data_IF_079034012899
#
_entry.id   IF_079034012899
#
_cell.length_a   1.000
_cell.length_b   1.000
_cell.length_c   1.000
_cell.angle_alpha   90.00
_cell.angle_beta   90.00
_cell.angle_gamma   90.00
#
_symmetry.space_group_name_H-M   'P 1'
#
loop_
_entity.id
_entity.type
_entity.pdbx_description
1 polymer ?
#
# COMPACT_ATOMS: atom_id res chain seq x y z
N UNK A 1 9.28 18.72 15.20
CA UNK A 1 8.20 19.61 14.05
C UNK A 1 7.06 19.76 15.17
N UNK A 2 6.44 20.57 15.87
CA UNK A 2 5.11 21.03 16.14
C UNK A 2 4.27 20.54 15.11
N UNK A 3 2.87 19.77 15.73
CA UNK A 3 2.35 19.24 14.40
C UNK A 3 1.24 20.50 13.92
N UNK A 4 1.24 21.37 14.62
CA UNK A 4 0.63 23.05 13.75
C UNK A 4 1.33 23.47 12.78
N UNK A 5 2.89 23.53 13.58
CA UNK A 5 3.46 24.22 12.61
C UNK A 5 3.07 23.27 11.15
N UNK A 6 3.88 21.94 11.37
CA UNK A 6 3.59 20.92 10.23
C UNK A 6 1.95 21.37 8.76
N UNK A 7 1.01 21.27 9.98
CA UNK A 7 -0.09 21.27 8.90
C UNK A 7 -0.44 23.02 8.42
N UNK A 8 0.23 23.49 9.54
CA UNK A 8 0.24 25.05 8.85
C UNK A 8 0.90 25.48 7.49
N UNK A 9 2.11 24.76 7.55
CA UNK A 9 2.91 24.55 6.15
C UNK A 9 2.92 23.99 4.96
N UNK A 10 2.06 22.56 5.26
CA UNK A 10 1.46 22.20 3.83
C UNK A 10 0.25 22.53 3.68
N UNK A 11 -0.93 22.45 4.54
CA UNK A 11 -2.01 23.43 3.62
C UNK A 11 -2.04 24.79 3.93
N UNK A 12 -1.11 25.40 3.74
CA UNK A 12 -0.86 26.86 3.63
C UNK A 12 -2.23 27.70 3.91
N UNK A 13 -2.00 27.27 5.20
CA UNK A 13 -2.95 28.40 6.54
C UNK A 13 -2.09 28.42 7.70
N UNK A 14 -2.69 29.61 8.46
CA UNK A 14 -2.24 29.78 9.31
C UNK A 14 -1.64 29.30 10.28
N UNK A 15 -1.05 29.40 11.56
CA UNK A 15 -0.45 28.48 12.79
C UNK A 15 -1.57 28.63 13.84
N UNK A 16 -2.75 29.70 14.18
CA UNK A 16 -3.98 29.81 14.82
C UNK A 16 -4.88 29.01 14.10
N UNK A 17 -5.00 29.18 13.07
CA UNK A 17 -5.78 28.54 12.22
C UNK A 17 -5.75 26.66 12.46
N UNK A 18 -4.55 26.22 12.66
CA UNK A 18 -3.90 24.78 12.61
C UNK A 18 -4.15 24.79 13.80
N UNK A 19 -3.58 24.98 14.83
CA UNK A 19 -4.02 25.24 16.50
C UNK A 19 -4.83 25.02 17.17
N UNK A 20 -6.13 26.24 16.73
CA UNK A 20 -7.48 25.78 16.76
C UNK A 20 -8.28 24.39 16.06
N UNK A 21 -8.05 24.46 14.86
CA UNK A 21 -8.67 22.94 14.18
C UNK A 21 -8.02 21.80 15.43
N UNK A 22 -6.91 21.53 15.47
CA UNK A 22 -6.80 20.66 16.45
C UNK A 22 -7.13 20.24 17.69
N UNK A 23 -7.17 21.19 18.26
CA UNK A 23 -8.02 21.60 19.69
C UNK A 23 -9.39 21.03 19.32
N UNK A 24 -10.11 21.57 18.86
CA UNK A 24 -11.38 20.88 18.17
C UNK A 24 -11.24 19.60 17.74
N UNK A 25 -10.79 19.18 16.99
CA UNK A 25 -10.34 17.47 16.96
C UNK A 25 -10.30 16.84 18.22
N UNK A 26 -9.24 17.24 18.64
CA UNK A 26 -8.93 16.66 20.17
C UNK A 26 -10.05 16.87 21.30
N UNK A 27 -11.13 17.50 20.95
CA UNK A 27 -12.34 18.21 21.67
C UNK A 27 -13.01 16.86 21.04
N UNK A 28 -12.81 16.21 19.87
CA UNK A 28 -13.94 15.21 19.86
C UNK A 28 -15.15 15.41 18.30
N UNK A 29 -14.19 16.96 18.22
CA UNK A 29 -15.71 17.09 16.92
C UNK A 29 -15.37 17.21 15.88
N UNK A 30 -16.39 16.78 14.80
CA UNK A 30 -16.75 16.22 13.51
C UNK A 30 -15.73 17.06 12.80
N UNK A 31 -15.69 16.59 11.67
CA UNK A 31 -15.25 18.03 10.90
C UNK A 31 -16.66 18.27 10.53
N UNK A 32 -17.74 17.60 9.71
CA UNK A 32 -19.02 18.25 9.54
C UNK A 32 -19.24 19.58 10.52
N UNK A 33 -19.28 19.14 11.94
CA UNK A 33 -19.30 20.18 12.83
C UNK A 33 -18.96 21.06 12.52
N UNK A 34 -17.39 21.08 12.81
CA UNK A 34 -16.56 22.22 12.74
C UNK A 34 -16.82 23.03 11.67
N UNK A 35 -17.26 22.77 10.57
CA UNK A 35 -17.25 23.48 8.91
C UNK A 35 -18.72 23.81 9.07
N UNK A 36 -19.64 23.62 9.75
CA UNK A 36 -20.85 24.24 10.15
C UNK A 36 -20.82 25.03 11.29
N UNK A 37 -20.73 24.71 12.45
CA UNK A 37 -20.54 25.29 13.98
C UNK A 37 -19.24 26.12 14.22
N UNK A 38 -18.64 25.90 14.13
CA UNK A 38 -17.20 26.78 14.59
C UNK A 38 -15.98 27.31 13.20
N UNK A 39 -16.97 27.81 12.66
CA UNK A 39 -15.92 28.45 11.22
C UNK A 39 -15.00 29.90 11.90
N UNK A 40 -15.56 30.76 12.68
CA UNK A 40 -15.09 31.69 13.25
C UNK A 40 -14.25 31.06 14.12
N UNK A 41 -13.88 30.24 14.72
CA UNK A 41 -12.95 29.73 15.40
C UNK A 41 -12.17 29.21 14.50
N UNK A 42 -12.03 28.80 13.85
CA UNK A 42 -10.87 27.56 12.74
C UNK A 42 -10.62 29.02 11.74
N UNK A 43 -11.15 30.44 11.62
CA UNK A 43 -10.74 30.91 10.56
C UNK A 43 -11.77 31.27 9.30
N UNK A 44 -12.73 30.61 9.17
CA UNK A 44 -13.41 30.34 7.82
C UNK A 44 -12.51 29.24 7.19
N UNK A 45 -12.05 28.20 7.60
CA UNK A 45 -11.86 26.70 6.49
C UNK A 45 -12.61 26.36 6.03
N UNK A 46 -12.43 25.48 4.79
CA UNK A 46 -13.62 25.26 4.26
C UNK A 46 -13.60 23.51 4.54
N UNK A 47 -14.56 22.74 4.36
CA UNK A 47 -14.79 21.31 4.71
C UNK A 47 -13.79 20.06 3.93
N UNK A 48 -13.87 21.18 2.37
CA UNK A 48 -12.49 20.59 1.70
C UNK A 48 -11.14 20.19 2.78
N UNK A 49 -10.31 21.84 3.34
CA UNK A 49 -9.14 21.81 3.74
C UNK A 49 -9.26 21.51 5.36
N UNK A 50 -10.82 21.73 6.29
CA UNK A 50 -10.82 20.82 7.14
C UNK A 50 -10.38 18.99 6.64
N UNK A 51 -10.67 18.66 5.48
CA UNK A 51 -10.68 16.97 5.39
C UNK A 51 -8.89 17.08 5.38
N UNK A 52 -9.11 17.24 4.13
CA UNK A 52 -7.63 17.31 4.17
C UNK A 52 -6.74 17.80 5.33
N UNK A 53 -6.75 18.39 6.16
CA UNK A 53 -6.31 18.91 7.56
C UNK A 53 -6.05 16.96 8.70
N UNK A 54 -7.43 16.24 8.23
CA UNK A 54 -7.73 15.55 9.27
C UNK A 54 -6.87 14.48 8.69
N UNK A 55 -6.42 14.16 7.41
CA UNK A 55 -5.72 13.26 6.24
C UNK A 55 -4.12 13.88 6.84
N UNK A 56 -3.77 14.59 6.59
CA UNK A 56 -2.20 15.00 6.71
C UNK A 56 -1.88 15.37 8.64
N UNK A 57 -2.91 15.47 9.59
CA UNK A 57 -2.77 14.81 10.57
C UNK A 57 -2.35 14.09 11.13
N UNK A 58 -3.79 12.26 10.32
CA UNK A 58 -3.16 11.10 10.74
C UNK A 58 -1.85 10.90 9.61
N UNK A 59 -1.05 11.36 9.18
CA UNK A 59 -0.12 10.93 8.42
C UNK A 59 1.10 10.89 9.03
N UNK A 60 0.90 12.32 9.77
CA UNK A 60 2.44 12.66 10.57
C UNK A 60 2.05 12.01 11.79
N UNK A 61 0.77 11.76 12.64
CA UNK A 61 1.08 10.87 13.79
C UNK A 61 1.35 9.54 13.45
N UNK A 62 1.14 9.31 12.08
CA UNK A 62 1.33 7.79 11.64
C UNK A 62 3.32 7.73 11.83
N UNK A 63 3.58 9.00 10.84
CA UNK A 63 5.08 9.36 10.76
C UNK A 63 5.74 9.39 12.48
N UNK A 64 5.18 9.80 13.52
CA UNK A 64 6.09 10.23 14.66
C UNK A 64 5.76 9.00 15.35
N UNK A 65 4.42 8.21 15.90
CA UNK A 65 4.71 6.91 16.10
C UNK A 65 5.90 6.17 15.51
N UNK A 66 5.66 5.59 14.44
CA UNK A 66 7.07 4.93 13.55
C UNK A 66 8.13 5.52 13.90
N UNK A 67 8.52 6.64 14.03
CA UNK A 67 9.65 7.05 14.31
C UNK A 67 10.01 6.81 16.23
N UNK A 68 9.32 6.61 16.89
CA UNK A 68 9.35 6.61 18.13
C UNK A 68 9.65 4.65 18.68
N UNK A 69 8.85 4.23 17.86
CA UNK A 69 9.00 2.75 17.21
C UNK A 69 9.98 2.03 16.80
N UNK A 70 10.94 3.15 16.20
CA UNK A 70 11.99 3.19 15.42
C UNK A 70 13.76 3.16 16.52
N UNK A 71 13.24 4.31 16.90
CA UNK A 71 14.38 4.76 18.13
C UNK A 71 14.41 3.83 18.90
N UNK A 72 13.26 3.26 20.03
CA UNK A 72 13.15 2.33 20.61
C UNK A 72 13.93 0.99 20.28
N UNK A 73 13.89 0.71 18.86
CA UNK A 73 14.27 -0.78 18.46
C UNK A 73 15.63 -0.51 18.22
N UNK A 74 15.69 0.85 17.56
CA UNK A 74 17.36 0.97 17.23
C UNK A 74 18.38 0.82 18.81
N UNK A 75 17.60 1.62 19.62
CA UNK A 75 18.25 1.83 21.34
C UNK A 75 18.65 0.89 22.18
N UNK A 76 17.20 -0.56 21.44
CA UNK A 76 17.45 -1.58 22.57
C UNK A 76 18.59 -2.63 22.00
N UNK A 77 18.96 -2.99 20.65
CA UNK A 77 20.16 -3.02 20.36
C UNK A 77 21.31 -2.09 19.98
N UNK A 78 21.81 -1.23 20.97
CA UNK A 78 22.58 -0.38 21.42
C UNK A 78 23.16 0.10 20.34
N UNK A 79 22.79 0.15 19.48
CA UNK A 79 22.86 0.63 17.83
C UNK A 79 22.69 2.57 17.58
N UNK A 80 22.57 2.77 18.64
CA UNK A 80 21.50 4.27 18.28
C UNK A 80 22.50 5.36 18.56
N UNK A 81 23.01 5.87 17.44
CA UNK A 81 24.26 6.93 17.50
C UNK A 81 23.52 8.24 17.23
N UNK A 82 23.96 9.57 18.08
CA UNK A 82 23.84 10.94 18.01
C UNK A 82 23.22 11.07 16.39
N UNK A 83 23.86 10.82 15.85
CA UNK A 83 23.60 11.12 14.25
C UNK A 83 22.69 10.38 13.29
N UNK A 84 22.33 9.23 13.61
CA UNK A 84 20.87 8.34 13.76
C UNK A 84 20.01 8.93 14.07
N UNK A 85 20.01 9.32 15.33
CA UNK A 85 18.94 10.07 15.64
C UNK A 85 18.12 10.97 15.66
N UNK A 86 19.30 12.33 14.85
CA UNK A 86 18.83 13.37 14.18
C UNK A 86 18.40 13.11 13.21
N UNK A 87 18.87 11.41 12.16
CA UNK A 87 18.46 11.24 10.82
C UNK A 87 16.66 10.93 10.81
N UNK A 88 16.23 10.32 11.96
CA UNK A 88 15.52 9.72 12.32
C UNK A 88 14.77 10.49 12.93
N UNK A 89 14.44 11.49 13.75
CA UNK A 89 13.71 12.97 13.86
C UNK A 89 13.33 13.84 13.53
N UNK A 90 14.66 13.92 12.16
CA UNK A 90 14.24 14.91 10.81
C UNK A 90 13.67 14.53 9.48
N UNK A 91 13.36 13.11 9.69
CA UNK A 91 12.89 12.04 8.56
C UNK A 91 11.49 12.93 8.25
N UNK A 92 10.84 13.30 7.48
CA UNK A 92 9.41 13.51 7.02
C UNK A 92 8.36 12.77 5.92
N UNK A 93 9.33 11.28 5.59
CA UNK A 93 8.35 10.00 5.18
C UNK A 93 8.14 8.90 6.01
N UNK A 94 7.71 8.22 5.32
CA UNK A 94 7.41 6.90 6.29
C UNK A 94 8.43 6.06 4.80
N UNK A 95 8.58 6.32 4.05
CA UNK A 95 9.64 5.53 2.87
C UNK A 95 10.88 5.77 3.33
N UNK A 96 11.11 6.96 3.68
CA UNK A 96 13.04 7.74 3.96
C UNK A 96 12.91 6.65 5.76
N UNK A 97 12.00 6.96 6.62
CA UNK A 97 12.07 5.85 7.66
C UNK A 97 12.46 4.74 7.85
N UNK A 98 11.60 3.84 6.96
CA UNK A 98 11.77 2.78 6.52
C UNK A 98 12.97 2.24 5.99
N UNK A 99 13.63 3.00 4.88
CA UNK A 99 14.81 3.02 4.23
C UNK A 99 16.16 3.22 5.58
N UNK A 100 15.97 4.51 6.08
CA UNK A 100 16.99 4.41 7.54
C UNK A 100 16.65 3.45 8.63
N UNK A 101 15.77 2.66 8.81
CA UNK A 101 15.46 1.26 9.76
C UNK A 101 15.76 -0.03 9.29
N UNK A 102 16.13 0.07 7.59
CA UNK A 102 16.21 -1.48 6.70
C UNK A 102 17.69 -2.06 7.92
N UNK A 103 18.94 -1.19 8.18
CA UNK A 103 19.77 -2.18 8.61
C UNK A 103 19.39 -2.85 9.67
N UNK A 104 18.84 -1.57 10.47
CA UNK A 104 18.19 -2.41 11.86
C UNK A 104 17.72 -3.20 12.35
N UNK A 105 16.53 -3.38 11.35
CA UNK A 105 15.13 -4.08 11.93
C UNK A 105 15.97 -5.73 11.64
N UNK A 106 14.98 -5.93 13.41
CA UNK A 106 15.24 -7.78 13.90
C UNK A 106 14.85 -8.73 12.16
N UNK A 107 16.20 -9.13 11.55
CA UNK A 107 15.93 -10.30 10.87
C UNK A 107 16.01 -11.84 11.46
N UNK A 108 15.43 -12.35 10.59
CA UNK A 108 15.29 -14.11 10.50
C UNK A 108 16.89 -14.22 10.46
N UNK A 109 17.48 -15.41 10.81
CA UNK A 109 18.42 -15.91 10.57
C UNK A 109 18.72 -15.95 8.81
N UNK A 110 19.77 -15.05 8.77
CA UNK A 110 20.27 -14.90 7.34
C UNK A 110 21.32 -15.75 6.71
N UNK A 111 21.56 -16.10 5.64
CA UNK A 111 23.01 -16.82 4.95
C UNK A 111 24.59 -15.16 5.37
N UNK A 112 24.25 -14.10 5.40
CA UNK A 112 25.19 -13.22 5.85
C UNK A 112 25.11 -13.19 7.46
N UNK A 113 23.66 -13.48 8.20
CA UNK A 113 24.19 -13.80 10.00
C UNK A 113 24.95 -14.66 10.44
N UNK A 114 24.11 -15.90 9.34
CA UNK A 114 25.24 -17.14 9.79
C UNK A 114 26.64 -16.89 9.71
N UNK A 115 27.15 -16.37 8.22
CA UNK A 115 28.47 -15.83 8.04
C UNK A 115 29.27 -15.22 9.09
N UNK A 116 27.95 -14.33 9.73
CA UNK A 116 28.55 -13.22 10.51
C UNK A 116 29.10 -14.60 11.74
N UNK A 117 28.47 -15.08 11.77
CA UNK A 117 28.36 -16.08 13.57
C UNK A 117 29.30 -16.81 13.52
N UNK A 118 29.85 -17.36 12.18
CA UNK A 118 30.99 -17.95 11.73
C UNK A 118 32.44 -17.06 11.93
N UNK A 119 32.17 -16.00 11.90
CA UNK A 119 33.46 -14.69 11.88
C UNK A 119 34.32 -14.50 10.69
N UNK A 120 33.19 -14.52 10.12
CA UNK A 120 33.63 -14.08 8.52
C UNK A 120 33.65 -12.41 7.93
N UNK A 121 33.37 -11.55 8.87
CA UNK A 121 33.11 -10.14 9.01
C UNK A 121 34.18 -9.84 8.49
N UNK A 122 35.20 -9.80 9.11
CA UNK A 122 37.14 -9.51 8.99
C UNK A 122 37.57 -9.47 7.32
N UNK A 123 36.70 -10.98 6.53
CA UNK A 123 37.06 -11.01 5.19
C UNK A 123 36.00 -10.34 4.40
N UNK A 124 35.27 -10.13 4.81
CA UNK A 124 33.87 -8.96 4.02
C UNK A 124 34.90 -7.50 4.17
N UNK A 125 35.21 -7.78 5.20
CA UNK A 125 35.97 -5.58 5.16
C UNK A 125 37.10 -6.00 4.35
N UNK A 126 37.94 -7.24 4.52
CA UNK A 126 39.29 -7.13 3.51
C UNK A 126 38.78 -6.75 1.83
N UNK A 127 37.65 -7.77 1.75
CA UNK A 127 37.29 -7.86 0.08
C UNK A 127 36.54 -6.12 0.00
N UNK A 128 35.99 -5.44 1.07
CA UNK A 128 35.55 -4.08 1.14
C UNK A 128 36.43 -3.42 0.70
N UNK A 129 37.53 -3.56 1.46
CA UNK A 129 38.59 -2.58 1.22
C UNK A 129 39.81 -2.26 0.32
N UNK A 130 39.37 -3.29 -0.75
CA UNK A 130 40.17 -3.74 -2.17
C UNK A 130 41.69 -3.19 -2.38
N UNK A 131 42.08 -3.52 -0.95
CA UNK A 131 43.64 -3.36 -1.02
C UNK A 131 44.27 -5.49 -1.48
N UNK A 132 45.37 -5.24 -1.76
CA UNK A 132 45.98 -6.46 -2.11
C UNK A 132 45.91 -7.30 -3.39
N UNK A 133 46.10 -8.06 -3.56
CA UNK A 133 45.80 -8.86 -4.98
C UNK A 133 45.25 -10.38 -4.58
N UNK A 134 44.87 -11.26 -5.96
CA UNK A 134 43.86 -12.51 -5.73
C UNK A 134 44.78 -12.98 -4.63
N UNK A 135 45.72 -13.36 -4.98
CA UNK A 135 46.53 -14.07 -3.99
C UNK A 135 46.40 -13.95 -2.57
N UNK A 136 47.12 -12.68 -2.37
CA UNK A 136 46.70 -12.22 -0.85
C UNK A 136 45.34 -12.34 0.00
N UNK A 137 43.90 -12.03 -0.93
CA UNK A 137 42.76 -12.44 -1.08
C UNK A 137 42.55 -13.87 0.02
N UNK A 138 43.17 -15.06 -1.61
CA UNK A 138 43.09 -16.35 -1.15
C UNK A 138 44.01 -16.76 0.15
N UNK A 139 44.74 -16.11 0.49
CA UNK A 139 46.00 -16.67 1.56
C UNK A 139 45.49 -16.19 2.59
N UNK A 140 44.31 -14.92 2.81
CA UNK A 140 43.59 -14.41 4.19
C UNK A 140 42.62 -14.85 4.28
N UNK A 141 41.39 -15.62 3.25
CA UNK A 141 40.34 -16.19 3.11
C UNK A 141 40.86 -17.65 3.96
N UNK A 142 42.27 -18.22 3.49
CA UNK A 142 42.79 -19.49 4.10
C UNK A 142 43.04 -19.68 6.00
N UNK A 143 42.69 -18.22 6.39
CA UNK A 143 42.99 -18.22 7.86
C UNK A 143 41.68 -18.45 8.80
N UNK A 144 40.68 -18.08 7.80
CA UNK A 144 38.99 -18.50 8.71
C UNK A 144 38.89 -19.82 7.85
N UNK A 145 39.68 -20.82 7.66
CA UNK A 145 38.44 -22.10 8.11
C UNK A 145 39.02 -23.15 8.96
N UNK A 146 37.93 -23.67 9.22
CA UNK A 146 37.39 -24.39 10.30
C UNK A 146 36.73 -25.29 10.10
N UNK A 147 36.18 -26.13 10.86
CA UNK A 147 35.08 -27.40 10.65
C UNK A 147 33.90 -26.61 10.47
N UNK A 148 33.06 -25.32 10.51
CA UNK A 148 31.95 -24.89 10.07
C UNK A 148 32.11 -23.94 8.81
N UNK A 149 33.50 -23.92 8.67
CA UNK A 149 33.88 -23.09 7.19
C UNK A 149 34.75 -24.48 6.44
N UNK A 150 34.57 -25.14 5.80
CA UNK A 150 35.75 -26.21 5.86
C UNK A 150 36.61 -25.98 4.42
N UNK A 151 35.98 -25.20 3.68
CA UNK A 151 36.65 -24.89 2.00
C UNK A 151 36.83 -22.92 2.17
N UNK A 152 38.31 -22.88 0.96
CA UNK A 152 38.22 -21.40 0.69
C UNK A 152 36.97 -21.03 -0.07
N UNK A 153 36.52 -21.68 -0.42
CA UNK A 153 35.28 -21.02 -1.61
C UNK A 153 33.56 -21.11 -0.40
N UNK A 154 33.86 -21.54 0.20
CA UNK A 154 32.89 -21.38 1.58
C UNK A 154 33.06 -20.17 3.10
N UNK A 155 34.06 -19.86 2.87
CA UNK A 155 35.22 -18.58 3.56
C UNK A 155 34.57 -17.31 2.71
N UNK A 156 35.29 -17.73 1.28
CA UNK A 156 35.03 -16.07 0.69
C UNK A 156 33.03 -16.55 0.28
N UNK A 157 32.06 -17.03 0.09
CA UNK A 157 31.02 -17.29 -0.19
C UNK A 157 30.52 -16.28 0.76
N UNK A 158 30.54 -16.92 2.29
CA UNK A 158 30.48 -16.14 3.50
C UNK A 158 30.29 -14.77 3.61
N UNK A 159 31.70 -14.51 3.36
CA UNK A 159 32.24 -13.32 3.44
C UNK A 159 31.31 -12.03 2.22
N UNK A 160 31.56 -12.52 0.93
CA UNK A 160 30.14 -12.09 -0.36
C UNK A 160 28.49 -11.88 0.52
N UNK A 161 28.30 -13.07 1.22
CA UNK A 161 26.73 -12.86 1.62
C UNK A 161 26.74 -11.91 2.74
N UNK A 162 27.89 -11.54 3.40
CA UNK A 162 27.59 -10.27 4.41
C UNK A 162 27.50 -9.23 3.40
N UNK A 163 28.23 -9.26 2.55
CA UNK A 163 28.78 -8.15 1.54
C UNK A 163 27.17 -7.69 1.31
N UNK A 164 26.81 -8.93 0.86
CA UNK A 164 25.43 -8.66 -0.19
C UNK A 164 24.28 -7.96 0.47
N UNK A 165 24.10 -8.28 1.95
CA UNK A 165 23.27 -7.84 2.64
C UNK A 165 23.47 -6.65 3.21
N UNK A 166 24.72 -6.12 3.35
CA UNK A 166 25.06 -4.79 3.92
C UNK A 166 24.76 -3.71 2.71
N UNK A 167 24.65 -3.77 1.65
CA UNK A 167 24.67 -3.80 0.11
C UNK A 167 22.97 -3.36 0.51
N UNK A 168 22.41 -4.34 0.07
CA UNK A 168 20.62 -4.07 0.77
C UNK A 168 19.81 -3.69 1.38
N UNK A 169 20.58 -3.68 2.60
CA UNK A 169 20.41 -2.55 3.76
C UNK A 169 20.77 -0.88 3.46
N UNK A 170 22.00 -0.68 2.39
CA UNK A 170 22.13 0.76 2.58
C UNK A 170 21.35 1.21 1.83
N UNK A 171 20.52 2.37 2.44
CA UNK A 171 19.56 3.26 2.45
C UNK A 171 19.28 4.08 0.83
N UNK A 172 20.47 4.66 1.18
CA UNK A 172 20.78 5.23 -0.31
C UNK A 172 20.54 4.24 -2.11
N UNK A 173 21.06 3.24 -1.87
CA UNK A 173 21.08 2.46 -3.01
C UNK A 173 19.34 1.76 -2.85
N UNK A 174 18.69 1.68 -1.87
CA UNK A 174 17.89 1.20 -1.90
C UNK A 174 16.22 2.16 -2.37
N UNK A 175 16.72 3.30 -2.10
CA UNK A 175 15.67 4.77 -2.67
C UNK A 175 16.05 4.83 -3.55
N UNK A 176 17.51 5.14 -4.28
CA UNK A 176 17.44 4.97 -5.64
C UNK A 176 16.98 3.72 -6.54
N UNK A 177 17.44 2.91 -6.14
CA UNK A 177 16.34 1.94 -6.51
C UNK A 177 14.92 2.03 -7.17
N UNK A 178 14.79 2.15 -5.62
CA UNK A 178 13.35 2.26 -5.95
C UNK A 178 12.39 3.61 -6.97
N UNK A 179 13.49 4.88 -6.95
CA UNK A 179 13.17 5.78 -7.28
C UNK A 179 12.90 5.22 -8.83
N UNK A 180 13.98 4.75 -9.56
CA UNK A 180 14.55 4.69 -10.82
C UNK A 180 13.27 3.58 -11.33
N UNK A 181 12.95 2.44 -10.32
CA UNK A 181 12.12 1.44 -10.60
C UNK A 181 10.38 2.21 -11.17
N UNK A 182 10.35 3.38 -9.98
CA UNK A 182 8.77 3.87 -10.32
C UNK A 182 9.30 4.89 -11.74
N UNK A 183 9.80 5.23 -12.03
CA UNK A 183 10.24 6.24 -13.11
C UNK A 183 10.49 5.48 -14.00
N UNK A 184 11.09 4.73 -14.52
CA UNK A 184 10.99 3.57 -15.64
C UNK A 184 10.84 2.56 -15.75
N UNK A 185 9.97 1.66 -14.65
CA UNK A 185 9.50 0.41 -14.47
C UNK A 185 8.02 0.27 -15.31
N UNK A 186 7.93 -0.61 -15.41
CA UNK A 186 6.65 -1.58 -16.43
C UNK A 186 5.41 -2.67 -15.96
N UNK A 187 4.71 -2.43 -15.52
CA UNK A 187 4.01 -3.70 -15.22
C UNK A 187 3.14 -4.58 -16.47
N UNK A 188 3.72 -5.71 -16.23
CA UNK A 188 3.57 -6.34 -17.27
C UNK A 188 2.49 -7.89 -16.72
N UNK A 189 1.49 -7.89 -17.72
CA UNK A 189 0.43 -8.90 -17.16
C UNK A 189 0.20 -9.70 -17.98
N UNK A 190 0.18 -11.30 -17.70
CA UNK A 190 -0.42 -12.36 -18.85
C UNK A 190 -1.14 -13.04 -18.29
N UNK A 191 -2.19 -13.69 -19.18
CA UNK A 191 -3.00 -14.47 -18.77
C UNK A 191 -2.13 -16.11 -18.76
N UNK A 192 -3.19 -16.30 -17.46
CA UNK A 192 -2.70 -18.16 -16.91
C UNK A 192 -3.57 -18.88 -17.05
N UNK A 193 -3.33 -20.53 -17.83
CA UNK A 193 -4.16 -21.32 -18.06
C UNK A 193 -5.96 -21.72 -17.12
N UNK A 194 -5.94 -20.95 -16.46
CA UNK A 194 -6.84 -21.21 -15.11
C UNK A 194 -7.89 -20.13 -15.91
N UNK A 195 -7.41 -19.22 -16.30
CA UNK A 195 -8.93 -18.23 -16.98
C UNK A 195 -9.04 -18.69 -18.12
N UNK A 196 -9.92 -19.77 -18.13
CA UNK A 196 -10.82 -21.00 -18.93
C UNK A 196 -12.14 -19.80 -19.51
N UNK A 197 -12.81 -18.75 -18.40
CA UNK A 197 -13.75 -17.74 -18.83
C UNK A 197 -13.55 -16.03 -19.31
N UNK A 198 -12.13 -16.26 -19.86
CA UNK A 198 -12.01 -15.35 -19.98
C UNK A 198 -12.02 -13.40 -19.95
N UNK A 199 -12.28 -14.13 -18.43
CA UNK A 199 -13.00 -12.75 -17.58
C UNK A 199 -11.75 -11.62 -17.24
N UNK A 200 -10.44 -11.89 -17.94
CA UNK A 200 -9.34 -10.65 -17.58
C UNK A 200 -8.76 -10.46 -18.69
N UNK A 201 -9.36 -10.93 -20.09
CA UNK A 201 -8.98 -10.54 -21.21
C UNK A 201 -8.10 -9.64 -21.83
N UNK A 202 -8.76 -8.63 -21.04
CA UNK A 202 -8.34 -7.00 -21.36
C UNK A 202 -6.89 -6.95 -20.96
N UNK A 203 -6.32 -7.69 -20.12
CA UNK A 203 -5.64 -7.69 -19.18
C UNK A 203 -4.38 -8.67 -19.54
N UNK A 204 -4.59 -9.34 -21.07
CA UNK A 204 -3.53 -10.19 -21.23
C UNK A 204 -2.71 -9.59 -22.20
N UNK A 205 -1.32 -9.61 -21.89
CA UNK A 205 -0.25 -9.00 -22.38
C UNK A 205 -0.02 -7.04 -22.41
N UNK A 206 -0.64 -6.99 -20.95
CA UNK A 206 -1.12 -5.94 -20.62
C UNK A 206 0.54 -4.91 -20.27
N UNK A 207 0.77 -3.85 -20.90
CA UNK A 207 1.95 -3.20 -20.09
C UNK A 207 1.82 -1.71 -19.75
N UNK A 208 2.23 -1.51 -19.30
CA UNK A 208 2.29 -0.16 -18.48
C UNK A 208 2.81 0.60 -17.60
N UNK A 209 3.37 1.65 -17.88
CA UNK A 209 4.14 2.15 -16.34
C UNK A 209 3.93 2.23 -15.25
N UNK A 210 4.75 2.24 -14.43
CA UNK A 210 4.32 1.98 -12.58
C UNK A 210 3.68 3.27 -12.59
N UNK A 211 3.84 4.67 -12.60
CA UNK A 211 3.99 5.95 -12.70
C UNK A 211 2.24 6.64 -13.09
N UNK A 212 2.33 5.65 -14.30
CA UNK A 212 0.84 5.88 -14.96
C UNK A 212 -0.26 4.81 -14.90
N UNK A 213 -0.16 3.80 -14.16
CA UNK A 213 -1.00 3.13 -13.77
C UNK A 213 -1.90 3.70 -12.85
N UNK A 214 -3.21 3.13 -13.82
CA UNK A 214 -5.11 3.80 -12.52
C UNK A 214 -5.16 2.98 -11.59
N UNK A 215 -5.69 3.22 -10.75
CA UNK A 215 -6.33 2.59 -9.57
C UNK A 215 -7.12 1.20 -9.83
N UNK A 216 -8.22 1.29 -10.76
CA UNK A 216 -8.82 0.30 -11.28
C UNK A 216 -8.13 -0.54 -11.77
N UNK A 217 -7.01 -0.27 -12.45
CA UNK A 217 -6.46 -1.25 -13.17
C UNK A 217 -5.24 -1.80 -12.24
N UNK A 218 -4.13 -1.75 -10.98
CA UNK A 218 -3.66 -2.29 -10.18
C UNK A 218 -4.85 -2.88 -9.60
N UNK A 219 -5.87 -2.62 -9.04
CA UNK A 219 -7.12 -3.42 -8.47
C UNK A 219 -7.13 -4.55 -9.12
N UNK A 220 -7.87 -4.78 -10.70
CA UNK A 220 -8.16 -5.95 -11.18
C UNK A 220 -7.13 -6.77 -11.27
N UNK A 221 -5.39 -6.53 -11.40
CA UNK A 221 -4.20 -7.10 -11.31
C UNK A 221 -4.31 -7.85 -9.94
N UNK A 222 -4.10 -7.68 -8.86
CA UNK A 222 -3.74 -7.86 -8.12
C UNK A 222 -5.37 -8.91 -7.56
N UNK A 223 -6.40 -8.80 -7.96
CA UNK A 223 -7.81 -9.49 -7.95
C UNK A 223 -7.42 -10.89 -8.91
N UNK A 224 -6.78 -10.49 -9.96
CA UNK A 224 -7.11 -11.59 -10.91
C UNK A 224 -5.41 -12.76 -10.56
N UNK A 225 -4.69 -11.60 -9.98
CA UNK A 225 -3.90 -12.64 -9.28
C UNK A 225 -4.05 -13.81 -8.35
N UNK A 226 -4.84 -12.85 -7.58
CA UNK A 226 -5.33 -13.77 -6.09
C UNK A 226 -5.93 -15.16 -6.54
N UNK A 227 -7.17 -14.73 -7.90
CA UNK A 227 -8.18 -15.66 -8.52
C UNK A 227 -7.00 -16.59 -9.12
N UNK A 228 -5.77 -16.22 -9.42
CA UNK A 228 -4.74 -17.40 -10.41
C UNK A 228 -4.93 -16.69 -11.31
N UNK A 229 -5.78 -16.16 -12.43
CA UNK A 229 -6.58 -15.89 -13.33
C UNK A 229 -5.36 -15.11 -14.04
N UNK A 230 -4.22 -14.29 -13.81
CA UNK A 230 -3.09 -13.57 -14.44
C UNK A 230 -2.39 -14.04 -13.18
N UNK A 231 -0.97 -13.49 -14.31
CA UNK A 231 0.13 -13.42 -13.72
C UNK A 231 0.66 -12.22 -13.83
N UNK A 232 1.20 -11.43 -13.14
CA UNK A 232 2.08 -9.86 -13.20
C UNK A 232 3.70 -9.85 -12.54
N UNK A 233 4.45 -9.43 -13.50
CA UNK A 233 5.85 -8.78 -12.78
C UNK A 233 6.50 -7.07 -13.17
N UNK A 234 6.93 -7.01 -12.96
CA UNK A 234 8.08 -5.47 -12.80
C UNK A 234 8.47 -6.07 -14.26
N UNK A 235 8.96 -4.72 -14.91
CA UNK A 235 10.00 -4.71 -16.08
C UNK A 235 9.97 -3.55 -16.06
N UNK A 236 12.08 -3.55 -15.87
CA UNK A 236 12.61 -2.21 -15.73
C UNK A 236 14.21 -2.87 -16.15
N UNK A 237 15.33 -1.92 -16.08
CA UNK A 237 16.76 -2.27 -16.55
C UNK A 237 17.45 -2.87 -15.21
N UNK A 238 17.65 -3.58 -14.59
CA UNK A 238 18.18 -3.75 -13.48
C UNK A 238 19.74 -3.82 -13.69
N UNK A 239 20.43 -3.98 -15.02
CA UNK A 239 21.60 -3.43 -14.86
C UNK A 239 22.02 -1.94 -14.90
N UNK A 240 21.20 -0.96 -15.08
CA UNK A 240 21.59 0.32 -15.11
C UNK A 240 21.32 0.82 -12.92
N UNK A 241 20.40 -0.20 -12.33
CA UNK A 241 20.97 -0.41 -10.68
C UNK A 241 22.20 -0.39 -10.56
N UNK A 242 22.57 -1.83 -10.77
CA UNK A 242 23.28 -3.07 -10.35
C UNK A 242 24.69 -1.78 -10.69
N UNK A 243 25.25 -1.34 -12.00
CA UNK A 243 26.11 -0.30 -12.51
C UNK A 243 25.63 1.11 -11.48
N UNK A 244 24.72 1.11 -10.94
CA UNK A 244 24.90 2.59 -10.22
C UNK A 244 25.35 2.41 -9.06
N UNK A 245 25.22 1.02 -8.51
CA UNK A 245 25.84 0.76 -7.38
C UNK A 245 27.38 0.28 -6.97
N UNK A 246 27.75 -0.35 -8.52
CA UNK A 246 29.15 -0.67 -8.20
C UNK A 246 29.74 0.52 -8.13
N UNK A 247 29.74 1.45 -9.52
CA UNK A 247 30.22 3.07 -9.75
C UNK A 247 30.94 3.55 -8.15
N UNK A 248 29.72 3.09 -6.94
CA UNK A 248 29.82 3.75 -5.81
C UNK A 248 30.60 3.04 -4.34
N UNK A 249 30.81 1.32 -5.37
CA UNK A 249 31.53 0.73 -4.46
C UNK A 249 33.16 0.51 -4.94
N UNK A 250 33.24 -0.19 -6.17
CA UNK A 250 34.23 -1.05 -6.79
C UNK A 250 35.17 0.38 -7.21
N UNK A 251 36.03 0.36 -6.29
CA UNK A 251 37.21 1.25 -6.92
C UNK A 251 37.95 0.62 -8.11
N UNK A 252 37.86 1.73 -9.10
CA UNK A 252 38.62 2.25 -10.45
C UNK A 252 40.20 0.72 -10.37
N UNK A 253 40.40 -0.27 -11.52
CA UNK A 253 41.18 -0.93 -11.57
C UNK A 253 41.58 -2.15 -10.29
N UNK A 254 40.71 -2.32 -9.75
CA UNK A 254 40.05 -3.09 -8.26
C UNK A 254 40.29 -4.70 -8.12
N UNK A 255 41.28 -4.94 -8.26
CA UNK A 255 41.89 -6.47 -8.58
C UNK A 255 40.11 -7.47 -7.98
N UNK A 256 39.75 -7.32 -6.96
CA UNK A 256 38.68 -7.56 -6.44
C UNK A 256 37.11 -7.18 -7.28
N UNK A 257 37.42 -6.56 -8.75
CA UNK A 257 36.31 -6.00 -8.85
C UNK A 257 35.32 -6.95 -9.66
N UNK A 258 35.26 -8.29 -10.39
CA UNK A 258 34.69 -9.73 -10.16
C UNK A 258 33.68 -10.07 -8.93
N UNK A 259 34.46 -10.11 -7.96
CA UNK A 259 34.27 -10.31 -6.54
C UNK A 259 32.49 -9.74 -6.50
N UNK A 260 33.33 -8.35 -6.02
CA UNK A 260 32.23 -6.97 -6.11
C UNK A 260 30.97 -6.91 -6.82
N UNK A 261 31.93 -7.25 -8.22
CA UNK A 261 30.12 -7.26 -9.52
C UNK A 261 29.03 -8.21 -8.99
N UNK A 262 29.82 -9.49 -8.57
CA UNK A 262 28.86 -10.57 -8.13
C UNK A 262 27.80 -10.04 -6.91
N UNK A 263 29.19 -9.76 -6.31
CA UNK A 263 28.08 -9.36 -4.55
C UNK A 263 26.89 -8.59 -5.01
N UNK A 264 27.21 -7.53 -5.86
CA UNK A 264 25.82 -6.63 -6.13
C UNK A 264 25.14 -7.23 -7.09
N UNK A 265 25.26 -8.19 -8.03
CA UNK A 265 24.40 -9.12 -8.35
C UNK A 265 23.56 -9.86 -7.73
N UNK A 266 24.28 -10.69 -6.53
CA UNK A 266 23.13 -11.32 -5.35
C UNK A 266 22.50 -10.35 -4.62
N UNK A 267 22.94 -9.34 -4.16
CA UNK A 267 22.34 -8.28 -3.48
C UNK A 267 21.08 -7.59 -4.02
N UNK A 268 21.48 -7.31 -5.39
CA UNK A 268 19.70 -7.26 -5.83
C UNK A 268 19.05 -7.72 -6.38
N UNK A 269 19.52 -9.24 -6.68
CA UNK A 269 18.41 -10.58 -7.49
C UNK A 269 18.19 -10.99 -6.30
N UNK A 270 18.33 -11.27 -5.33
CA UNK A 270 18.14 -12.12 -3.93
C UNK A 270 17.64 -11.16 -2.95
N UNK A 271 17.70 -10.38 -2.73
CA UNK A 271 17.54 -9.20 -1.58
C UNK A 271 16.58 -8.05 -1.69
N UNK A 272 17.30 -6.87 -2.90
CA UNK A 272 16.82 -6.14 -3.37
C UNK A 272 15.64 -5.52 -3.93
N UNK A 273 15.64 -6.38 -5.14
CA UNK A 273 14.89 -5.94 -6.50
C UNK A 273 13.14 -6.94 -5.60
N UNK A 274 13.23 -8.02 -4.85
CA UNK A 274 12.39 -8.85 -4.53
C UNK A 274 11.61 -8.27 -3.35
N UNK A 275 11.64 -7.54 -2.78
CA UNK A 275 11.93 -6.47 -1.23
C UNK A 275 11.31 -4.60 -1.93
N UNK A 276 11.53 -4.50 -2.86
CA UNK A 276 11.06 -3.45 -3.95
C UNK A 276 9.98 -3.34 -4.56
N UNK A 277 10.14 -4.60 -5.48
CA UNK A 277 8.62 -5.54 -5.97
C UNK A 277 7.61 -5.43 -4.91
N UNK A 278 7.51 -6.25 -3.69
CA UNK A 278 6.92 -6.06 -2.87
C UNK A 278 5.87 -5.22 -2.24
N UNK A 279 7.10 -4.15 -2.03
CA UNK A 279 7.16 -2.56 -0.88
C UNK A 279 5.84 -1.91 -2.67
N UNK A 280 6.67 -1.78 -3.77
CA UNK A 280 5.67 -1.05 -4.56
C UNK A 280 4.50 -1.60 -4.92
N UNK A 281 4.34 -2.64 -4.91
CA UNK A 281 3.21 -3.31 -5.05
C UNK A 281 2.29 -2.67 -3.97
N UNK A 282 2.13 -3.01 -3.11
CA UNK A 282 1.72 -2.34 -1.64
C UNK A 282 1.20 -1.50 -1.80
N UNK A 283 2.60 -0.13 -2.09
CA UNK A 283 2.34 1.54 -1.82
C UNK A 283 0.91 1.48 -3.40
N UNK A 284 1.00 0.89 -4.34
CA UNK A 284 0.23 1.14 -5.38
C UNK A 284 -1.56 0.74 -5.39
N UNK A 285 -1.18 -0.31 -4.19
CA UNK A 285 -2.78 -1.03 -3.66
C UNK A 285 -3.74 -0.47 -2.89
N UNK A 286 -2.69 0.40 -2.23
CA UNK A 286 -2.68 1.39 -0.90
C UNK A 286 -3.33 2.74 -1.35
N UNK A 287 -2.60 3.09 -2.11
CA UNK A 287 -2.97 4.28 -2.78
C UNK A 287 -4.52 4.09 -3.99
N UNK A 288 -4.29 2.88 -4.55
CA UNK A 288 -5.92 2.49 -5.66
C UNK A 288 -6.78 2.36 -4.65
N UNK A 289 -6.28 1.49 -3.52
CA UNK A 289 -8.06 1.45 -2.67
C UNK A 289 -8.67 2.99 -1.95
N UNK A 290 -7.80 3.98 -1.56
CA UNK A 290 -7.90 4.98 -1.03
C UNK A 290 -8.54 5.83 -1.54
N UNK A 291 -8.28 5.42 -3.69
CA UNK A 291 -9.10 6.56 -4.44
C UNK A 291 -10.23 5.61 -4.80
N UNK A 292 -10.33 4.48 -4.70
CA UNK A 292 -11.51 3.48 -4.79
C UNK A 292 -12.64 3.65 -3.81
N UNK A 293 -12.14 4.00 -2.69
CA UNK A 293 -12.88 4.21 -1.50
C UNK A 293 -13.76 5.68 -1.89
N UNK A 294 -12.98 6.72 -1.95
CA UNK A 294 -13.38 8.13 -1.82
C UNK A 294 -14.40 8.25 -3.36
N UNK A 295 -14.23 7.69 -4.09
CA UNK A 295 -15.02 7.56 -5.16
C UNK A 295 -16.34 6.85 -5.25
N UNK A 296 -16.14 5.56 -4.20
CA UNK A 296 -17.43 4.81 -3.71
C UNK A 296 -18.43 5.83 -2.72
N UNK A 297 -17.77 6.54 -2.08
CA UNK A 297 -18.44 7.74 -1.13
C UNK A 297 -18.78 8.55 -1.64
N UNK A 298 -18.27 9.03 -2.67
CA UNK A 298 -18.82 9.88 -3.47
C UNK A 298 -20.48 9.80 -4.57
N UNK A 299 -20.16 8.71 -5.19
CA UNK A 299 -21.50 7.66 -5.98
C UNK A 299 -22.40 7.21 -4.48
N UNK A 300 -21.92 6.79 -3.35
CA UNK A 300 -22.97 6.64 -2.54
C UNK A 300 -24.03 7.77 -2.23
N UNK A 301 -23.12 8.98 -2.14
CA UNK A 301 -23.65 10.00 -1.29
C UNK A 301 -24.49 10.92 -2.47
N UNK A 302 -24.06 10.85 -3.89
CA UNK A 302 -25.02 10.91 -4.83
C UNK A 302 -26.20 10.16 -5.21
N UNK A 303 -26.16 8.99 -5.24
CA UNK A 303 -27.26 8.02 -5.10
C UNK A 303 -28.36 8.40 -3.89
N UNK A 304 -27.65 8.74 -2.57
CA UNK A 304 -28.67 8.91 -1.18
C UNK A 304 -29.28 9.99 -1.69
N UNK A 305 -28.94 10.99 -2.36
CA UNK A 305 -29.11 12.41 -2.18
C UNK A 305 -29.92 12.65 -3.68
N UNK A 306 -30.26 11.21 -4.67
CA UNK A 306 -31.05 11.28 -5.54
C UNK A 306 -32.74 12.09 -5.31
N UNK A 307 -33.26 13.05 -5.48
CA UNK A 307 -34.29 13.57 -5.03
C UNK A 307 -35.94 12.18 -5.47
N UNK A 308 -36.04 12.63 -3.75
CA UNK A 308 -37.21 11.65 -4.17
C UNK A 308 -38.39 12.10 -5.21
N UNK A 309 -39.57 10.57 -5.82
CA UNK A 309 -40.50 10.98 -6.45
C UNK A 309 -41.65 11.71 -6.13
N UNK A 310 -42.35 13.24 -5.85
CA UNK A 310 -43.10 14.01 -5.61
C UNK A 310 -43.85 13.57 -5.83
N UNK A 311 -45.28 13.79 -5.21
CA UNK A 311 -46.90 13.67 -5.76
C UNK A 311 -47.24 12.22 -6.11
N UNK A 312 -46.22 11.30 -5.96
CA UNK A 312 -46.81 9.57 -6.42
C UNK A 312 -47.10 8.21 -5.26
N UNK A 313 -47.73 7.65 -5.65
CA UNK A 313 -47.72 6.47 -4.88
C UNK A 313 -46.92 5.34 -4.83
N UNK A 314 -46.66 4.86 -4.54
CA UNK A 314 -45.21 4.06 -5.07
C UNK A 314 -45.29 2.63 -3.91
N UNK A 315 -45.12 1.68 -4.70
CA UNK A 315 -45.42 0.15 -4.63
C UNK A 315 -43.63 -0.28 -4.32
N UNK A 316 -43.21 -0.11 -3.18
CA UNK A 316 -42.23 -0.76 -2.70
C UNK A 316 -42.24 -2.26 -2.91
N UNK A 317 -41.13 -2.76 -3.97
CA UNK A 317 -40.82 -4.22 -3.81
C UNK A 317 -39.87 -5.15 -3.59
N UNK A 318 -39.47 -5.85 -2.79
CA UNK A 318 -38.44 -6.19 -1.89
C UNK A 318 -38.30 -8.06 -2.28
N UNK A 319 -37.73 -8.21 -3.51
CA UNK A 319 -37.58 -9.32 -3.49
C UNK A 319 -36.96 -10.92 -2.74
N UNK A 320 -37.82 -11.64 -2.79
CA UNK A 320 -37.49 -12.36 -1.58
C UNK A 320 -37.57 -14.17 -2.17
N UNK A 321 -36.34 -14.90 -2.60
CA UNK A 321 -36.90 -16.07 -2.77
C UNK A 321 -37.60 -17.59 -1.93
N UNK A 322 -37.00 -17.70 -0.66
CA UNK A 322 -37.20 -18.44 0.82
C UNK A 322 -38.60 -17.84 1.60
N UNK A 323 -37.95 -16.37 1.39
CA UNK A 323 -39.22 -15.90 2.87
C UNK A 323 -40.24 -14.79 1.92
N UNK A 324 -40.44 -15.00 0.56
CA UNK A 324 -41.28 -14.26 0.05
C UNK A 324 -40.92 -12.43 0.09
N UNK A 325 -41.50 -12.37 -1.52
CA UNK A 325 -41.35 -10.62 -2.23
C UNK A 325 -42.03 -9.92 -0.91
N UNK A 326 -41.53 -9.19 -0.14
CA UNK A 326 -41.97 -7.90 0.52
C UNK A 326 -42.88 -7.07 -0.06
N UNK A 327 -43.90 -6.53 0.06
CA UNK A 327 -44.54 -5.21 -0.47
C UNK A 327 -44.66 -3.96 0.66
N UNK A 328 -44.60 -3.04 0.44
CA UNK A 328 -44.83 -1.53 1.00
C UNK A 328 -45.54 -0.60 0.17
N UNK A 329 -46.59 -0.32 0.25
CA UNK A 329 -47.67 0.88 -0.77
C UNK A 329 -47.19 2.12 0.06
N UNK A 330 -46.91 3.12 -0.43
CA UNK A 330 -46.56 4.42 0.19
C UNK A 330 -47.64 5.66 -0.70
N UNK A 331 -48.30 6.61 0.23
CA UNK A 331 -48.59 7.77 -0.30
C UNK A 331 -47.59 8.81 -0.67
N UNK A 332 -48.12 10.27 -1.44
CA UNK A 332 -47.60 11.07 -1.68
C UNK A 332 -46.58 11.43 -0.93
N UNK A 333 -46.88 11.71 0.28
CA UNK A 333 -46.09 11.90 1.38
C UNK A 333 -45.19 11.01 2.32
N UNK A 334 -44.95 9.87 1.34
CA UNK A 334 -44.26 8.44 2.20
C UNK A 334 -44.79 8.07 3.18
N UNK A 335 -46.56 8.32 3.62
CA UNK A 335 -47.02 7.54 4.44
C UNK A 335 -47.31 5.96 4.28
N UNK A 336 -47.11 5.06 4.90
CA UNK A 336 -46.90 3.42 4.83
C UNK A 336 -48.93 3.20 4.67
N UNK A 337 -49.38 3.10 3.28
CA UNK A 337 -50.80 2.69 3.04
C UNK A 337 -51.14 1.15 3.53
N UNK A 338 -50.30 0.32 3.29
CA UNK A 338 -50.21 -1.14 3.26
C UNK A 338 -49.08 -1.75 3.12
N UNK A 339 -48.73 -2.73 3.80
CA UNK A 339 -47.56 -3.93 3.68
C UNK A 339 -48.11 -5.08 3.38
N UNK A 340 -47.20 -5.75 2.42
CA UNK A 340 -47.44 -7.52 2.55
C UNK A 340 -46.60 -8.43 1.99
N UNK A 341 -46.67 -9.76 2.24
CA UNK A 341 -46.04 -10.39 1.50
C UNK A 341 -46.64 -11.46 0.57
N UNK A 342 -45.85 -11.46 -0.81
CA UNK A 342 -46.21 -12.20 -1.72
C UNK A 342 -45.28 -13.50 -2.25
N UNK A 343 -45.76 -14.66 -2.74
CA UNK A 343 -44.97 -16.04 -3.10
C UNK A 343 -44.83 -15.86 -4.60
N UNK A 344 -44.02 -15.30 -5.63
CA UNK A 344 -44.30 -15.54 -6.76
C UNK A 344 -43.20 -16.41 -7.75
N UNK A 345 -42.42 -17.23 -6.71
CA UNK A 345 -41.44 -17.65 -7.04
C UNK A 345 -41.68 -19.40 -6.60
N UNK A 346 -42.88 -19.44 -5.89
CA UNK A 346 -42.82 -20.84 -5.41
C UNK A 346 -44.37 -21.50 -5.32
N UNK A 347 -44.74 -20.99 -6.62
CA UNK A 347 -46.04 -21.95 -6.96
C UNK A 347 -47.55 -21.41 -6.58
N UNK A 348 -47.09 -19.91 -5.88
CA UNK A 348 -48.20 -18.89 -5.44
C UNK A 348 -48.55 -17.84 -6.90
N UNK A 349 -47.82 -18.00 -7.97
CA UNK A 349 -48.44 -17.04 -8.57
C UNK A 349 -49.50 -15.71 -8.77
N UNK A 350 -50.63 -16.84 -9.00
CA UNK A 350 -52.13 -16.28 -9.08
C UNK A 350 -52.20 -15.91 -7.84
N UNK A 351 -51.88 -16.05 -6.38
CA UNK A 351 -52.31 -15.49 -4.95
C UNK A 351 -51.70 -13.92 -5.61
N UNK A 352 -50.31 -14.09 -6.14
CA UNK A 352 -49.50 -12.82 -6.14
C UNK A 352 -50.24 -11.94 -6.84
N UNK A 353 -50.67 -12.38 -7.85
CA UNK A 353 -51.46 -11.62 -8.76
C UNK A 353 -52.23 -10.68 -8.37
N UNK A 354 -53.50 -11.82 -7.65
CA UNK A 354 -54.36 -11.06 -7.15
C UNK A 354 -54.05 -10.03 -6.30
N UNK A 355 -52.82 -10.18 -5.29
CA UNK A 355 -52.74 -9.39 -4.15
C UNK A 355 -52.29 -8.28 -4.77
N UNK A 356 -51.41 -8.19 -5.87
CA UNK A 356 -50.73 -6.69 -6.56
C UNK A 356 -52.08 -6.01 -7.04
N UNK A 357 -53.26 -6.56 -7.86
CA UNK A 357 -54.36 -6.29 -8.39
C UNK A 357 -54.93 -5.53 -7.52
N UNK A 358 -55.41 -6.28 -6.21
CA UNK A 358 -56.31 -6.20 -5.20
C UNK A 358 -55.80 -4.48 -4.63
N UNK A 359 -54.12 -4.56 -4.79
CA UNK A 359 -53.50 -3.14 -3.86
C UNK A 359 -54.01 -1.93 -5.09
N UNK A 360 -53.96 -2.20 -5.97
CA UNK A 360 -53.62 -1.62 -7.14
C UNK A 360 -54.86 -0.83 -7.43
N UNK A 361 -56.42 -1.32 -7.37
CA UNK A 361 -57.57 -1.19 -7.36
C UNK A 361 -58.10 -0.61 -6.54
N UNK A 362 -57.54 -0.93 -5.13
CA UNK A 362 -57.78 0.44 -3.87
C UNK A 362 -57.07 1.43 -3.36
N UNK A 363 -56.16 1.20 -3.98
CA UNK A 363 -55.11 2.65 -3.92
C UNK A 363 -54.53 3.33 -5.02
N UNK A 364 -54.25 2.56 -6.23
CA UNK A 364 -54.49 3.08 -7.33
C UNK A 364 -52.83 3.55 -7.08
N UNK A 365 -52.17 2.70 -7.46
CA UNK A 365 -50.25 3.34 -6.92
C UNK A 365 -49.60 3.96 -8.61
N UNK A 366 -48.70 4.28 -8.41
CA UNK A 366 -47.97 5.53 -10.13
C UNK A 366 -47.50 4.21 -10.44
N UNK A 367 -46.44 3.89 -9.57
CA UNK A 367 -45.09 3.39 -9.72
C UNK A 367 -44.85 1.64 -8.49
N UNK A 368 -44.13 1.12 -9.65
CA UNK A 368 -43.53 -0.17 -8.94
C UNK A 368 -42.18 0.36 -8.62
N UNK A 369 -41.00 0.32 -7.13
CA UNK A 369 -40.06 0.33 -6.96
C UNK A 369 -39.58 -0.77 -6.73
N UNK A 370 -39.15 -1.77 -7.43
CA UNK A 370 -38.50 -3.27 -7.71
C UNK A 370 -36.92 -3.15 -7.56
N UNK A 371 -36.68 -3.63 -5.99
CA UNK A 371 -35.21 -3.89 -5.31
C UNK A 371 -34.48 -5.34 -6.47
N UNK A 372 -33.50 -5.03 -6.51
CA UNK A 372 -32.23 -5.86 -6.97
C UNK A 372 -32.04 -7.62 -6.09
N UNK A 373 -32.61 -7.61 -6.20
CA UNK A 373 -32.91 -9.05 -4.76
C UNK A 373 -33.28 -9.57 -6.08
N UNK A 374 -32.73 -11.41 -6.16
CA UNK A 374 -32.81 -12.75 -6.69
C UNK A 374 -34.59 -13.04 -6.45
N UNK A 375 -35.47 -13.04 -6.96
CA UNK A 375 -36.70 -13.76 -6.81
C UNK A 375 -37.29 -13.42 -8.36
#
# INVERSE_FOLDING_TARGET
>A
MEIAQHLSNVLNISFKQAEATLRLLEEGATIPFIARYKKEETGNLSDVTLRAFAEEKEKFEKLEERKKTVLSSIQEQGKLTPELREKVETCTSLSLLEAIYRPYKPKRKTRGSIAKEKGLEPLADYLLKQQGDLSSLKEYASTFLKKDVPTLEDALQGAMDILAENISDNADFYLYAKEYIYKTGKIKAKQTKEDNENKYQNYNQFECLISRIKSYQILALLRAKKEKKLSYSFSYDELTICHHIERKIIHRDSPFSTYLEKIVEDSYDRLTGPSLENEITKELFEKAQDSSLALFSKNLKQLLLAPPLKDKQILGFDPGYKNGCKLALIDANGQVLSTGIIYPTVGKEKDAEARLLSLYQKYGYDYIALGNGTA
#
